data_IF_579781260177
#
_entry.id   IF_579781260177
#
_cell.length_a   1.000
_cell.length_b   1.000
_cell.length_c   1.000
_cell.angle_alpha   90.00
_cell.angle_beta   90.00
_cell.angle_gamma   90.00
#
_symmetry.space_group_name_H-M   'P 1'
#
loop_
_entity.id
_entity.type
_entity.pdbx_description
1 polymer ?
#
# COMPACT_ATOMS: atom_id res chain seq x y z
N UNK A 1 -0.62 4.90 -6.57
CA UNK A 1 0.41 4.30 -5.20
C UNK A 1 1.40 2.87 -5.13
N UNK A 2 1.89 2.76 -4.23
CA UNK A 2 2.98 0.99 -4.16
C UNK A 2 2.63 0.99 -2.76
N UNK A 3 2.18 -0.25 -2.36
CA UNK A 3 2.82 -1.02 -1.92
C UNK A 3 3.98 -2.10 -1.37
N UNK A 4 5.15 -2.46 -0.83
CA UNK A 4 6.20 -2.83 -0.75
C UNK A 4 5.60 -3.82 0.25
N UNK A 5 5.71 -5.50 -0.65
CA UNK A 5 4.67 -6.80 0.07
C UNK A 5 5.57 -7.49 0.53
N UNK A 6 5.40 -8.36 1.23
CA UNK A 6 5.96 -9.93 1.50
C UNK A 6 4.72 -10.75 0.33
N UNK A 7 5.37 -12.64 0.26
CA UNK A 7 4.78 -13.11 -0.33
C UNK A 7 2.96 -13.29 0.02
N UNK A 8 2.97 -13.52 1.23
CA UNK A 8 1.84 -14.17 1.92
C UNK A 8 0.61 -13.46 1.52
N UNK A 9 1.15 -11.28 1.27
CA UNK A 9 0.31 -10.29 1.70
C UNK A 9 -0.06 -10.38 -0.11
N UNK A 10 1.43 -10.43 -1.01
CA UNK A 10 1.22 -10.35 -2.84
C UNK A 10 -0.01 -11.48 -3.15
N UNK A 11 -0.09 -12.80 -2.59
CA UNK A 11 -0.64 -13.54 -3.36
C UNK A 11 -2.18 -13.00 -2.52
N UNK A 12 -2.36 -12.68 -1.07
CA UNK A 12 -4.36 -12.45 -1.14
C UNK A 12 -4.14 -11.86 -1.86
N UNK A 13 -3.62 -10.13 -2.12
CA UNK A 13 -4.13 -9.44 -3.14
C UNK A 13 -4.66 -9.72 -4.80
N UNK A 14 -3.56 -10.58 -4.80
CA UNK A 14 -3.45 -11.27 -6.04
C UNK A 14 -4.77 -12.27 -6.27
N UNK A 15 -5.14 -12.96 -5.27
CA UNK A 15 -6.14 -14.02 -5.41
C UNK A 15 -7.19 -13.13 -4.97
N UNK A 16 -7.20 -11.99 -4.41
CA UNK A 16 -8.88 -11.29 -3.81
C UNK A 16 -8.95 -10.42 -4.77
N UNK A 17 -8.24 -9.59 -5.27
CA UNK A 17 -8.11 -8.37 -5.80
C UNK A 17 -7.92 -6.95 -5.10
N UNK A 18 -7.97 -7.36 -3.45
CA UNK A 18 -8.63 -6.60 -2.10
C UNK A 18 -7.22 -6.63 -1.06
N UNK A 19 -7.15 -5.54 -0.76
CA UNK A 19 -6.19 -5.62 0.53
C UNK A 19 -6.98 -5.94 1.63
N UNK A 20 -6.54 -6.82 2.71
CA UNK A 20 -7.06 -7.13 3.81
C UNK A 20 -6.15 -7.17 5.40
N UNK A 21 -7.11 -6.81 6.00
CA UNK A 21 -5.91 -6.48 7.12
C UNK A 21 -5.90 -8.07 7.83
N UNK A 22 -4.37 -8.56 8.07
CA UNK A 22 -4.34 -9.88 8.71
C UNK A 22 -4.52 -9.36 10.82
N UNK A 23 -5.26 -10.52 11.19
CA UNK A 23 -5.61 -10.85 12.40
C UNK A 23 -4.43 -10.68 13.04
N UNK A 24 -4.38 -9.43 14.07
CA UNK A 24 -3.62 -9.65 15.33
C UNK A 24 -1.90 -8.49 14.67
N UNK A 25 -2.44 -8.11 13.38
CA UNK A 25 -1.70 -7.18 12.99
C UNK A 25 -1.67 -5.59 13.33
N UNK A 26 -0.85 -4.90 12.12
CA UNK A 26 -1.28 -3.35 12.07
C UNK A 26 -2.62 -3.62 11.73
N UNK A 27 -3.48 -2.71 11.84
CA UNK A 27 -4.75 -2.48 11.71
C UNK A 27 -4.96 -1.38 10.28
N UNK A 28 -4.10 -1.12 9.31
CA UNK A 28 -3.99 -0.15 8.51
C UNK A 28 -2.63 -1.12 7.05
N UNK A 29 -2.88 -0.37 6.01
CA UNK A 29 -2.04 -0.29 4.92
C UNK A 29 -1.60 0.52 4.79
N UNK A 30 0.00 0.59 4.63
CA UNK A 30 0.84 2.06 4.31
C UNK A 30 0.97 2.07 2.95
N UNK A 31 1.36 2.91 1.80
CA UNK A 31 1.77 3.19 0.58
C UNK A 31 2.36 3.99 0.30
N UNK A 32 3.57 4.01 -0.16
CA UNK A 32 4.65 5.07 -0.69
C UNK A 32 3.85 5.98 -1.63
N UNK A 33 4.23 6.92 -1.95
CA UNK A 33 3.62 8.01 -3.23
C UNK A 33 4.73 7.81 -4.71
N UNK A 34 5.71 7.07 -4.32
CA UNK A 34 6.66 7.05 -5.76
C UNK A 34 7.59 6.17 -5.80
N UNK A 35 7.22 5.03 -6.71
CA UNK A 35 7.62 3.55 -6.98
C UNK A 35 9.30 3.38 -6.37
N UNK A 36 10.56 4.80 -6.83
CA UNK A 36 11.61 4.40 -6.74
C UNK A 36 11.74 4.60 -5.10
N UNK A 37 11.09 5.02 -4.07
CA UNK A 37 11.44 5.05 -2.71
C UNK A 37 10.54 4.20 -2.20
N UNK A 38 9.57 3.43 -2.73
CA UNK A 38 8.93 1.91 -1.92
C UNK A 38 10.12 0.99 -2.61
N UNK A 39 10.84 0.71 -3.55
CA UNK A 39 11.62 0.28 -4.44
C UNK A 39 13.16 -0.05 -2.96
N UNK A 40 13.12 1.74 -2.85
CA UNK A 40 14.40 2.04 -1.82
C UNK A 40 13.83 1.34 -0.43
N UNK A 41 12.88 1.01 -0.18
CA UNK A 41 12.14 0.49 0.88
C UNK A 41 12.21 -0.83 1.07
N UNK A 42 11.93 -1.30 -0.03
CA UNK A 42 11.81 -3.11 -0.52
C UNK A 42 13.26 -3.78 -0.45
N UNK A 43 14.25 -2.59 -1.05
CA UNK A 43 15.60 -3.47 -0.56
C UNK A 43 16.32 -3.40 0.40
N UNK A 44 15.49 -2.60 1.95
CA UNK A 44 15.95 -2.69 3.12
C UNK A 44 15.14 -4.07 3.56
N UNK A 45 14.20 -4.66 3.36
CA UNK A 45 14.08 -5.67 4.08
C UNK A 45 13.61 -6.95 3.45
N UNK A 46 14.58 -7.68 4.12
CA UNK A 46 14.18 -9.27 3.23
C UNK A 46 13.17 -10.26 3.57
N UNK A 47 11.86 -9.75 3.99
CA UNK A 47 10.83 -9.98 3.89
C UNK A 47 9.45 -9.31 2.60
N UNK A 48 10.46 -8.45 2.26
CA UNK A 48 10.21 -7.64 1.04
C UNK A 48 10.09 -8.48 -0.29
N UNK A 49 9.17 -9.07 -1.06
CA UNK A 49 9.33 -9.61 -1.77
C UNK A 49 8.84 -9.56 -3.20
N UNK A 50 7.54 -7.97 -3.34
CA UNK A 50 7.39 -7.49 -4.40
C UNK A 50 6.33 -6.48 -4.34
N UNK A 51 6.15 -5.35 -5.32
CA UNK A 51 5.71 -4.01 -4.93
C UNK A 51 4.70 -4.16 -5.64
N UNK A 52 3.65 -3.74 -5.45
CA UNK A 52 2.11 -3.72 -6.50
C UNK A 52 1.76 -2.01 -6.26
N UNK A 53 1.81 -1.79 -7.25
CA UNK A 53 0.79 -0.46 -7.69
C UNK A 53 -0.80 -0.74 -7.56
N UNK A 54 -1.13 0.49 -6.86
CA UNK A 54 -2.84 0.51 -6.75
C UNK A 54 -2.88 1.97 -7.32
N UNK A 55 -4.27 1.50 -8.49
CA UNK A 55 -4.38 3.11 -8.86
C UNK A 55 -5.65 3.00 -8.33
N UNK A 56 -6.04 4.60 -8.26
CA UNK A 56 -7.65 5.05 -7.04
C UNK A 56 -7.53 6.47 -7.58
N UNK A 57 -8.64 6.95 -7.81
CA UNK A 57 -8.84 8.30 -7.37
C UNK A 57 -8.75 9.11 -6.94
N UNK A 58 -7.67 9.88 -6.86
CA UNK A 58 -6.63 10.90 -5.71
C UNK A 58 -8.19 11.73 -5.12
N UNK A 59 -9.14 12.21 -6.00
CA UNK A 59 -10.12 12.73 -5.53
C UNK A 59 -11.19 12.19 -3.67
N UNK A 60 -11.11 10.50 -4.24
CA UNK A 60 -11.62 9.94 -3.15
C UNK A 60 -10.58 9.26 -2.42
N UNK A 61 -9.39 9.23 -2.57
CA UNK A 61 -8.02 8.78 -1.89
C UNK A 61 -8.15 9.89 -0.49
N UNK A 62 -8.65 11.64 -1.14
CA UNK A 62 -8.26 11.98 -0.01
C UNK A 62 -9.17 12.39 0.86
N UNK A 63 -10.17 11.77 0.84
CA UNK A 63 -10.87 11.61 1.70
C UNK A 63 -10.81 10.54 2.80
N UNK A 64 -10.25 9.35 2.33
CA UNK A 64 -10.17 8.12 3.05
C UNK A 64 -8.71 7.82 3.38
N UNK A 65 -7.85 8.22 2.81
CA UNK A 65 -6.45 8.39 3.26
C UNK A 65 -5.82 9.47 5.10
N UNK A 66 -4.80 8.81 5.31
CA UNK A 66 -4.53 9.21 6.54
C UNK A 66 -2.75 10.09 5.72
N UNK A 67 -2.62 10.98 5.43
CA UNK A 67 -1.36 11.36 4.38
C UNK A 67 -0.29 12.25 5.37
N UNK A 68 -0.19 11.58 6.76
CA UNK A 68 0.55 11.67 7.70
C UNK A 68 1.83 11.01 7.53
N UNK A 69 2.97 11.54 6.68
CA UNK A 69 4.19 11.27 6.73
C UNK A 69 5.11 10.10 7.66
N UNK A 70 5.16 8.91 7.06
CA UNK A 70 5.78 7.81 7.86
C UNK A 70 6.88 7.85 7.49
N UNK A 71 8.59 7.54 8.21
CA UNK A 71 9.63 7.06 7.46
C UNK A 71 10.25 8.13 6.36
N UNK A 72 9.65 9.37 6.70
CA UNK A 72 10.34 10.75 6.13
C UNK A 72 11.64 10.81 5.28
N UNK A 73 12.35 10.33 5.88
CA UNK A 73 13.92 9.84 5.66
C UNK A 73 14.24 9.15 4.08
N UNK A 74 13.26 8.31 3.94
CA UNK A 74 13.15 7.41 2.39
C UNK A 74 11.94 8.44 1.61
N UNK A 75 10.87 8.23 2.38
CA UNK A 75 9.78 8.65 1.59
C UNK A 75 9.68 10.16 1.43
N UNK A 76 10.00 10.99 0.69
CA UNK A 76 10.37 12.42 0.38
C UNK A 76 9.01 12.82 -0.75
N UNK A 77 8.31 11.95 -0.75
CA UNK A 77 7.33 12.04 -1.91
C UNK A 77 5.93 11.82 -0.97
N UNK A 78 5.80 11.38 0.49
CA UNK A 78 5.30 10.86 1.46
C UNK A 78 4.41 9.76 0.84
N UNK A 79 3.41 9.56 1.99
CA UNK A 79 3.30 8.31 2.36
C UNK A 79 1.36 8.53 2.78
N UNK A 80 0.15 7.41 2.38
CA UNK A 80 -1.00 7.34 2.66
C UNK A 80 -0.67 6.13 3.63
N UNK A 81 -1.63 6.55 4.41
CA UNK A 81 -1.92 5.00 5.46
C UNK A 81 -3.60 4.80 5.05
N UNK A 82 -4.08 3.75 5.18
CA UNK A 82 -5.51 3.31 4.95
C UNK A 82 -5.66 2.48 6.15
N UNK A 83 -6.82 2.98 7.28
CA UNK A 83 -7.34 2.71 8.50
C UNK A 83 -7.87 1.21 7.78
N UNK A 84 -7.94 0.36 9.09
CA UNK A 84 -8.72 -1.11 8.80
C UNK A 84 -10.14 -0.66 8.34
N UNK A 85 -11.00 0.55 8.94
CA UNK A 85 -12.36 0.96 8.72
C UNK A 85 -12.47 1.62 7.87
N UNK A 86 -11.20 2.15 6.93
CA UNK A 86 -11.52 2.87 5.90
C UNK A 86 -11.00 1.55 4.72
N UNK A 87 -10.30 0.28 4.88
CA UNK A 87 -9.98 -0.34 3.62
C UNK A 87 -11.20 -0.98 2.93
N UNK A 88 -12.54 -1.21 3.38
CA UNK A 88 -13.59 -1.36 2.88
C UNK A 88 -14.04 -0.51 1.52
N UNK A 89 -14.16 0.80 2.35
CA UNK A 89 -14.56 1.68 1.24
C UNK A 89 -13.00 1.56 0.22
N UNK A 90 -11.81 1.85 0.27
CA UNK A 90 -10.48 1.45 -0.48
C UNK A 90 -10.99 0.63 -1.59
N UNK A 91 -11.12 -1.12 -0.94
CA UNK A 91 -10.95 -1.84 -2.10
C UNK A 91 -12.10 -1.59 -2.67
N UNK A 92 -13.46 -0.52 -2.74
CA UNK A 92 -13.78 -0.37 -3.86
C UNK A 92 -13.47 0.86 -4.93
N UNK A 93 -12.87 1.78 -4.38
CA UNK A 93 -12.53 2.29 -5.35
C UNK A 93 -10.73 2.06 -6.24
N UNK A 94 -10.32 1.22 -5.92
CA UNK A 94 -9.69 0.51 -6.76
C UNK A 94 -9.52 0.30 -8.65
N UNK A 95 -9.20 0.90 -8.84
CA UNK A 95 -9.26 0.92 -10.58
C UNK A 95 -8.67 -0.24 -11.37
N UNK A 96 -7.02 -0.48 -10.52
CA UNK A 96 -6.62 -1.70 -11.17
C UNK A 96 -5.28 -1.35 -9.98
N UNK A 97 -4.77 -3.12 -10.04
CA UNK A 97 -3.78 -3.45 -9.14
C UNK A 97 -3.16 -4.00 -10.16
N UNK A 98 -1.31 -3.78 -9.51
CA UNK A 98 -0.57 -4.46 -11.05
C UNK A 98 0.72 -4.76 -10.12
N UNK A 99 1.43 -5.71 -10.60
CA UNK A 99 3.02 -5.86 -10.03
C UNK A 99 3.98 -5.45 -10.98
N UNK A 100 4.59 -4.77 -10.20
CA UNK A 100 5.77 -3.71 -10.27
C UNK A 100 7.16 -4.54 -10.66
N UNK A 101 7.18 -5.14 -9.14
CA UNK A 101 8.37 -5.60 -8.97
C UNK A 101 8.12 -7.07 -8.39
#
# INVERSE_FOLDING_TARGET
>A
MYMAVGPDEFYDVMKTSKFNVIPNRLQAKQYGLSFEETLKFADKYSNIGAIIEAKVPTSVLSKIGDFTQVDKFIFKSGTVTIHADKLGEFNKIIQELIHMY
#
